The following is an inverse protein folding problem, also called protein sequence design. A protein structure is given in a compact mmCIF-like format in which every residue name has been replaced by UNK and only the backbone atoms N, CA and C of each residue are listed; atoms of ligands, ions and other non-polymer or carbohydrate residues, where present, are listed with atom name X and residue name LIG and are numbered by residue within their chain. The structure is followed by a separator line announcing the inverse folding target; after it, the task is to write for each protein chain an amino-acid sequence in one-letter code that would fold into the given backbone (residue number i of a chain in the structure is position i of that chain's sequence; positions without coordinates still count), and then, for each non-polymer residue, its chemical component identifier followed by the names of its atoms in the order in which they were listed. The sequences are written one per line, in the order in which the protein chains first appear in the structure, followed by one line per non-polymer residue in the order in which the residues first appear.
data_IF_431786540151
#
_entry.id   IF_431786540151
#
_cell.length_a   1.000
_cell.length_b   1.000
_cell.length_c   1.000
_cell.angle_alpha   90.00
_cell.angle_beta   90.00
_cell.angle_gamma   90.00
#
_symmetry.space_group_name_H-M   'P 1'
#
loop_
_entity.id
_entity.type
_entity.pdbx_description
1 polymer ?
#
# COMPACT_ATOMS: atom_id res chain seq x y z
N UNK A 1 -18.98 -2.95 13.82
CA UNK A 1 -18.69 -1.61 13.79
C UNK A 1 -16.92 -1.98 14.01
N UNK A 2 -16.31 -1.69 12.79
CA UNK A 2 -14.39 -2.59 13.11
C UNK A 2 -13.85 -0.80 13.13
N UNK A 3 -13.74 -0.09 14.12
CA UNK A 3 -13.41 0.76 14.51
C UNK A 3 -12.11 1.15 14.69
N UNK A 4 -11.36 -0.09 14.69
CA UNK A 4 -10.21 -0.87 14.94
C UNK A 4 -9.18 0.23 13.58
N UNK A 5 -9.34 0.24 12.34
CA UNK A 5 -8.70 0.85 11.72
C UNK A 5 -9.06 2.83 11.65
N UNK A 6 -9.44 3.19 12.41
CA UNK A 6 -9.46 4.80 12.05
C UNK A 6 -8.66 4.90 13.72
N UNK A 7 -8.07 5.98 13.41
CA UNK A 7 -7.26 6.45 14.80
C UNK A 7 -7.63 8.15 14.49
N UNK A 8 -8.15 9.24 14.93
CA UNK A 8 -8.23 9.89 15.48
C UNK A 8 -7.08 10.57 16.00
N UNK A 9 -6.34 11.06 15.35
CA UNK A 9 -4.51 11.18 15.82
C UNK A 9 -4.56 12.58 16.60
N UNK A 10 -5.22 13.91 15.97
CA UNK A 10 -5.97 14.94 16.29
C UNK A 10 -7.37 15.49 15.90
N UNK A 11 -7.54 16.65 16.33
CA UNK A 11 -8.51 17.39 15.91
C UNK A 11 -8.98 17.69 14.41
N UNK A 12 -7.64 17.53 14.05
CA UNK A 12 -7.39 18.03 12.38
C UNK A 12 -6.92 17.06 11.77
N UNK A 13 -6.43 15.48 12.13
CA UNK A 13 -5.68 14.18 11.24
C UNK A 13 -6.52 13.43 12.10
N UNK A 14 -7.14 12.06 11.01
CA UNK A 14 -7.32 11.16 11.06
C UNK A 14 -7.29 10.35 9.98
N UNK A 15 -6.58 9.46 10.45
CA UNK A 15 -6.18 8.21 9.45
C UNK A 15 -7.26 6.92 9.47
N UNK A 16 -7.27 5.96 8.18
CA UNK A 16 -7.89 4.98 7.99
C UNK A 16 -7.31 4.30 7.36
N UNK A 17 -7.12 2.94 7.97
CA UNK A 17 -6.38 1.70 7.67
C UNK A 17 -7.40 1.23 6.76
N UNK A 18 -7.17 0.54 5.54
CA UNK A 18 -7.86 0.19 4.63
C UNK A 18 -7.49 -1.54 4.16
N UNK A 19 -8.30 -2.59 3.97
CA UNK A 19 -7.74 -3.33 3.46
C UNK A 19 -7.60 -3.69 1.87
N UNK A 20 -6.91 -3.97 1.38
CA UNK A 20 -6.51 -3.44 0.06
C UNK A 20 -7.52 -4.25 -0.91
N UNK A 21 -8.26 -5.01 -0.88
CA UNK A 21 -9.24 -6.08 -1.36
C UNK A 21 -10.75 -6.20 -0.85
N UNK A 22 -11.47 -4.78 -0.39
CA UNK A 22 -12.58 -5.47 0.89
C UNK A 22 -13.63 -4.57 0.38
N UNK A 23 -14.77 -4.00 -0.18
CA UNK A 23 -15.90 -3.63 -0.37
C UNK A 23 -16.19 -3.08 0.66
N UNK A 24 -16.33 -3.58 1.95
CA UNK A 24 -16.34 -2.65 3.33
C UNK A 24 -15.24 -1.56 3.38
N UNK A 25 -14.05 -1.78 3.01
CA UNK A 25 -13.29 -0.40 2.94
C UNK A 25 -13.46 0.47 2.12
N UNK A 26 -13.96 0.39 0.80
CA UNK A 26 -14.73 1.42 -0.73
C UNK A 26 -15.51 1.91 0.63
N UNK A 27 -16.57 1.72 0.79
CA UNK A 27 -17.93 1.63 1.72
C UNK A 27 -17.63 2.67 2.88
N UNK A 28 -16.40 2.69 3.48
CA UNK A 28 -15.96 2.94 5.23
C UNK A 28 -15.17 4.38 4.44
N UNK A 29 -14.56 4.38 3.30
CA UNK A 29 -13.87 5.28 2.48
C UNK A 29 -14.87 6.49 2.59
N UNK A 30 -16.31 6.20 1.55
CA UNK A 30 -16.84 6.78 1.20
C UNK A 30 -17.46 8.08 2.45
N UNK A 31 -17.80 6.91 3.67
CA UNK A 31 -18.87 7.57 4.41
C UNK A 31 -17.83 8.40 5.44
N UNK A 32 -16.57 7.99 5.36
CA UNK A 32 -15.56 8.92 5.99
C UNK A 32 -15.38 10.26 5.30
N UNK A 33 -14.81 10.09 4.34
CA UNK A 33 -15.20 11.50 3.79
C UNK A 33 -16.54 12.49 3.81
N UNK A 34 -17.41 11.73 3.85
CA UNK A 34 -18.87 12.48 3.94
C UNK A 34 -19.27 12.95 5.43
N UNK A 35 -18.73 11.98 6.69
CA UNK A 35 -19.16 12.40 7.59
C UNK A 35 -17.98 13.74 8.47
N UNK A 36 -16.53 13.24 7.91
CA UNK A 36 -15.58 13.99 8.43
C UNK A 36 -15.11 15.48 8.53
N UNK A 37 -15.93 15.41 6.67
CA UNK A 37 -15.71 16.95 5.94
C UNK A 37 -14.52 17.40 6.06
N UNK A 38 -13.29 16.41 5.36
CA UNK A 38 -11.86 17.07 5.01
C UNK A 38 -11.48 18.04 4.48
N UNK A 39 -10.97 19.04 4.89
CA UNK A 39 -10.24 19.98 3.47
C UNK A 39 -9.31 19.35 2.77
N UNK A 40 -8.63 18.57 3.19
CA UNK A 40 -7.48 17.42 2.22
C UNK A 40 -7.74 16.11 1.93
N UNK A 41 -7.84 15.10 1.50
CA UNK A 41 -7.51 13.89 1.37
C UNK A 41 -6.57 13.32 0.96
N UNK A 42 -5.81 12.71 1.68
CA UNK A 42 -4.22 12.67 1.79
C UNK A 42 -4.37 10.93 1.23
N UNK A 43 -3.84 10.21 0.36
CA UNK A 43 -3.97 9.10 -0.06
C UNK A 43 -2.61 8.42 -0.03
N UNK A 44 -2.38 6.33 0.05
CA UNK A 44 -1.46 5.86 -0.11
C UNK A 44 -1.23 5.76 -1.62
N UNK A 45 -1.03 6.29 -2.51
CA UNK A 45 -0.53 6.55 -4.17
C UNK A 45 0.35 7.42 -4.29
N UNK A 46 0.86 6.84 -5.18
CA UNK A 46 2.28 7.65 -6.26
C UNK A 46 0.99 7.84 -7.55
N UNK A 47 1.63 9.04 -8.57
CA UNK A 47 1.29 9.64 -9.60
C UNK A 47 1.07 8.22 -10.64
N UNK A 48 1.99 7.57 -10.73
CA UNK A 48 2.18 6.06 -11.79
C UNK A 48 1.42 4.86 -11.09
N UNK A 49 0.89 4.83 -9.83
CA UNK A 49 -0.26 3.93 -9.61
C UNK A 49 -1.46 4.35 -9.91
N UNK A 50 -1.85 5.49 -9.43
CA UNK A 50 -3.09 6.42 -9.79
C UNK A 50 -3.44 6.31 -11.21
N UNK A 51 -2.06 6.26 -11.91
CA UNK A 51 -2.79 6.13 -13.51
C UNK A 51 -3.01 4.65 -13.71
N UNK A 52 -2.32 3.95 -13.66
CA UNK A 52 -2.44 2.07 -13.27
C UNK A 52 -4.27 1.87 -12.96
N UNK A 53 -4.18 2.35 -11.82
CA UNK A 53 -5.50 1.96 -11.10
C UNK A 53 -7.21 2.73 -12.09
N UNK A 54 -6.24 3.59 -12.64
CA UNK A 54 -7.67 4.62 -13.50
C UNK A 54 -7.57 3.79 -15.01
N UNK A 55 -6.22 3.49 -15.08
CA UNK A 55 -6.22 3.03 -17.02
C UNK A 55 -5.62 1.62 -16.52
N UNK A 56 -5.85 0.97 -16.41
CA UNK A 56 -5.55 -0.32 -16.04
C UNK A 56 -4.89 -1.22 -18.13
N UNK A 57 -3.92 -0.54 -17.50
CA UNK A 57 -3.18 -1.65 -19.27
C UNK A 57 -3.05 -3.05 -18.84
N UNK A 58 -3.32 -4.24 -19.78
CA UNK A 58 -3.23 -4.84 -19.36
C UNK A 58 -1.81 -5.58 -20.35
N UNK A 59 -1.05 -5.71 -19.57
CA UNK A 59 0.38 -6.36 -20.11
C UNK A 59 -0.04 -7.87 -20.26
N UNK A 60 -0.03 -7.99 -21.73
CA UNK A 60 -0.23 -9.33 -22.02
C UNK A 60 0.94 -10.44 -21.93
N UNK A 61 0.79 -11.59 -21.44
CA UNK A 61 1.96 -12.44 -21.13
C UNK A 61 3.32 -12.26 -22.27
N UNK A 62 2.42 -12.04 -23.74
CA UNK A 62 3.58 -11.74 -24.80
C UNK A 62 4.48 -11.16 -24.52
N UNK A 63 4.04 -9.19 -23.69
CA UNK A 63 4.89 -8.05 -22.85
C UNK A 63 5.49 -8.45 -21.95
N UNK A 64 5.47 -9.69 -21.38
CA UNK A 64 6.14 -10.05 -20.17
C UNK A 64 7.46 -10.56 -20.86
N UNK A 65 7.28 -11.91 -21.90
CA UNK A 65 8.08 -12.29 -22.53
C UNK A 65 9.24 -11.61 -23.49
N UNK A 66 9.07 -10.28 -23.82
CA UNK A 66 9.30 -9.60 -24.69
C UNK A 66 10.36 -8.67 -23.89
N UNK A 67 9.62 -8.52 -22.82
CA UNK A 67 10.52 -7.76 -21.49
C UNK A 67 11.97 -8.64 -21.31
N UNK A 68 11.49 -9.86 -20.92
CA UNK A 68 12.37 -10.55 -20.33
C UNK A 68 13.14 -11.01 -21.40
N UNK A 69 13.55 -11.13 -22.40
CA UNK A 69 14.20 -11.18 -23.98
C UNK A 69 15.14 -9.92 -24.34
N UNK A 70 14.46 -8.91 -23.62
CA UNK A 70 15.19 -7.95 -24.50
C UNK A 70 16.18 -7.54 -22.97
N UNK A 71 16.52 -8.12 -22.30
CA UNK A 71 17.19 -8.24 -20.90
C UNK A 71 16.82 -7.25 -20.02
N UNK A 72 15.91 -5.97 -20.07
CA UNK A 72 15.14 -5.45 -19.38
C UNK A 72 15.28 -5.88 -17.83
N UNK A 73 15.92 -4.72 -16.41
CA UNK A 73 16.05 -5.04 -15.71
C UNK A 73 15.52 -6.25 -14.59
N UNK A 74 15.95 -6.82 -13.95
CA UNK A 74 15.32 -7.62 -12.58
C UNK A 74 13.96 -6.85 -11.76
N UNK A 75 13.94 -5.47 -12.21
CA UNK A 75 13.15 -5.27 -11.20
C UNK A 75 12.02 -4.97 -12.25
N UNK A 76 11.66 -5.14 -13.23
CA UNK A 76 10.51 -5.03 -14.16
C UNK A 76 9.60 -6.40 -14.34
N UNK A 77 10.90 -7.88 -13.78
CA UNK A 77 9.96 -8.58 -13.52
C UNK A 77 8.99 -8.94 -11.89
N UNK A 78 10.27 -8.23 -11.35
CA UNK A 78 9.67 -8.06 -9.69
C UNK A 78 8.12 -7.55 -9.83
N UNK A 79 8.06 -6.25 -10.50
CA UNK A 79 6.84 -5.29 -10.72
C UNK A 79 6.14 -6.11 -11.63
N UNK A 80 6.21 -6.86 -12.22
CA UNK A 80 5.26 -8.02 -12.97
C UNK A 80 4.66 -9.31 -12.08
N UNK A 81 5.39 -9.93 -11.39
CA UNK A 81 5.29 -10.63 -10.50
C UNK A 81 4.30 -10.16 -9.44
N UNK A 82 4.83 -9.09 -8.39
CA UNK A 82 3.56 -8.38 -7.29
C UNK A 82 2.20 -7.94 -8.27
N UNK A 83 2.26 -7.34 -9.65
CA UNK A 83 1.12 -7.30 -10.44
C UNK A 83 0.10 -8.68 -10.33
N UNK A 84 0.84 -9.46 -11.09
CA UNK A 84 0.31 -10.61 -11.49
C UNK A 84 -0.57 -11.47 -10.02
N UNK A 85 0.51 -11.44 -8.76
CA UNK A 85 -0.22 -11.64 -7.59
C UNK A 85 -1.58 -11.07 -7.05
N UNK A 86 -1.43 -9.28 -7.07
CA UNK A 86 -2.29 -8.54 -6.72
C UNK A 86 -3.68 -8.93 -7.72
N UNK A 87 -3.59 -9.17 -8.57
CA UNK A 87 -4.63 -9.65 -9.54
C UNK A 87 -4.99 -11.13 -9.29
N UNK A 88 -4.11 -12.08 -8.93
CA UNK A 88 -4.81 -13.13 -8.39
C UNK A 88 -5.74 -13.04 -7.25
N UNK A 89 -5.61 -12.38 -6.07
CA UNK A 89 -6.17 -11.87 -5.40
C UNK A 89 -7.15 -11.00 -5.40
N UNK A 90 -7.46 -10.14 -6.29
CA UNK A 90 -8.33 -9.61 -6.70
C UNK A 90 -9.77 -9.88 -7.39
N UNK A 91 -9.11 -11.47 -8.03
CA UNK A 91 -9.87 -12.80 -8.74
C UNK A 91 -10.54 -13.20 -7.43
N UNK A 92 -9.80 -13.42 -6.29
CA UNK A 92 -10.85 -14.38 -5.46
C UNK A 92 -11.81 -13.69 -4.75
N UNK A 93 -11.50 -12.16 -4.01
CA UNK A 93 -12.36 -11.62 -3.61
C UNK A 93 -13.42 -10.33 -4.04
N UNK A 94 -13.69 -10.89 -5.60
CA UNK A 94 -14.47 -9.73 -6.49
C UNK A 94 -13.93 -8.38 -6.75
N UNK A 95 -12.91 -7.56 -5.71
CA UNK A 95 -12.65 -5.96 -5.80
C UNK A 95 -11.10 -6.04 -6.16
N UNK A 96 -11.08 -4.71 -6.97
CA UNK A 96 -9.79 -4.40 -7.40
C UNK A 96 -8.88 -4.34 -6.69
N UNK A 97 -7.43 -4.93 -6.46
CA UNK A 97 -6.73 -4.10 -5.61
C UNK A 97 -6.38 -2.53 -5.58
N UNK A 98 -6.84 -1.73 -4.66
CA UNK A 98 -6.45 -0.53 -4.14
C UNK A 98 -7.76 0.12 -4.90
N UNK A 99 -8.47 -0.43 -5.15
CA UNK A 99 -9.94 0.06 -5.33
C UNK A 99 -10.81 1.28 -4.15
N UNK A 100 -10.34 0.84 -2.85
CA UNK A 100 -10.35 1.92 -1.66
C UNK A 100 -9.83 3.31 -2.21
N UNK A 101 -8.55 2.95 -2.63
CA UNK A 101 -7.88 4.63 -2.65
C UNK A 101 -7.99 5.10 -3.66
N UNK A 102 -8.28 4.16 -4.58
CA UNK A 102 -8.98 4.84 -6.10
C UNK A 102 -10.36 5.60 -5.82
N UNK A 103 -11.40 5.35 -4.74
CA UNK A 103 -12.46 5.50 -4.34
C UNK A 103 -12.36 6.76 -3.42
N UNK A 104 -11.14 6.89 -2.75
CA UNK A 104 -10.52 8.36 -1.89
C UNK A 104 -10.41 9.14 -2.40
N UNK A 105 -9.82 9.05 -3.90
CA UNK A 105 -9.88 10.07 -4.68
C UNK A 105 -10.71 10.36 -5.56
N UNK A 106 -11.87 9.71 -6.04
CA UNK A 106 -13.17 9.85 -6.57
C UNK A 106 -13.97 10.39 -5.83
N UNK A 107 -14.08 10.24 -4.73
CA UNK A 107 -15.42 11.19 -3.40
C UNK A 107 -14.81 12.33 -2.99
N UNK A 108 -13.16 11.95 -3.40
CA UNK A 108 -12.79 13.52 -2.59
C UNK A 108 -13.25 14.68 -4.49
N UNK A 109 -12.66 13.87 -5.45
CA UNK A 109 -13.12 14.88 -6.53
C UNK A 109 -14.25 15.32 -6.67
N UNK A 110 -15.02 14.37 -6.63
CA UNK A 110 -16.53 14.96 -6.18
C UNK A 110 -17.36 15.52 -5.63
N UNK A 111 -16.50 15.70 -4.24
CA UNK A 111 -16.61 16.62 -3.23
C UNK A 111 -16.32 18.45 -3.76
N UNK A 112 -15.27 18.35 -4.49
CA UNK A 112 -14.11 19.09 -4.61
C UNK A 112 -12.73 18.99 -3.74
N UNK A 113 -12.53 18.16 -2.90
CA UNK A 113 -11.61 17.90 -2.06
C UNK A 113 -10.44 17.90 -2.56
N UNK A 114 -9.33 18.42 -2.23
CA UNK A 114 -8.10 18.51 -2.89
C UNK A 114 -7.26 17.08 -2.06
N UNK A 115 -6.49 16.37 -3.37
CA UNK A 115 -6.19 15.65 -3.07
C UNK A 115 -4.72 15.39 -3.21
N UNK A 116 -4.15 14.74 -2.09
CA UNK A 116 -2.42 14.55 -1.92
C UNK A 116 -1.71 13.24 -1.74
N UNK A 117 -1.40 13.14 -2.92
CA UNK A 117 -0.83 11.79 -3.21
C UNK A 117 0.52 11.78 -2.06
N UNK A 118 0.94 10.62 -0.92
CA UNK A 118 1.52 10.85 -0.45
C UNK A 118 2.79 9.83 -0.15
N UNK A 119 2.43 8.58 -0.65
CA UNK A 119 3.17 7.44 -1.34
C UNK A 119 4.18 7.76 -2.34
N UNK A 120 5.45 7.40 -2.08
CA UNK A 120 6.62 6.96 -2.83
C UNK A 120 6.57 6.69 -4.09
N UNK A 121 7.32 6.56 -5.28
CA UNK A 121 7.21 6.07 -6.75
C UNK A 121 7.48 4.38 -6.38
N UNK A 122 6.79 3.43 -6.79
CA UNK A 122 6.89 2.22 -6.52
C UNK A 122 8.23 1.79 -6.94
N UNK A 123 8.76 2.51 -8.08
CA UNK A 123 10.05 1.76 -8.82
C UNK A 123 11.12 2.36 -7.83
N UNK A 124 11.07 3.11 -7.46
CA UNK A 124 12.08 4.05 -6.35
C UNK A 124 11.79 3.01 -4.80
N UNK A 125 10.79 2.57 -4.37
CA UNK A 125 10.81 1.84 -3.15
C UNK A 125 11.21 0.13 -3.16
N UNK A 126 10.95 -0.67 -4.89
CA UNK A 126 11.33 -1.58 -5.22
C UNK A 126 12.96 -1.51 -5.27
N UNK A 127 13.46 -0.35 -5.74
CA UNK A 127 14.79 -0.91 -6.35
C UNK A 127 15.74 -0.47 -4.56
N UNK A 128 15.34 0.40 -3.93
CA UNK A 128 15.85 0.21 -2.47
C UNK A 128 15.41 -0.71 -1.92
N UNK A 129 14.36 -1.53 -1.63
CA UNK A 129 14.42 -3.03 -1.07
C UNK A 129 15.02 -3.76 -1.97
N UNK A 130 15.37 -3.92 -2.89
CA UNK A 130 16.84 -5.04 -3.70
C UNK A 130 17.77 -4.53 -3.57
N UNK A 131 17.93 -2.96 -2.98
CA UNK A 131 19.64 -2.23 -2.54
C UNK A 131 19.64 -3.09 -0.94
N UNK A 132 18.63 -2.97 -0.55
CA UNK A 132 18.92 -3.25 1.18
C UNK A 132 18.97 -4.66 1.34
N UNK A 133 18.26 -5.49 0.54
CA UNK A 133 18.55 -6.98 0.41
C UNK A 133 20.21 -7.40 0.53
N UNK A 134 20.46 -8.40 1.32
CA UNK A 134 21.46 -9.40 1.50
C UNK A 134 21.56 -10.34 0.50
N UNK A 135 22.76 -10.90 -0.73
CA UNK A 135 22.41 -11.95 -1.66
C UNK A 135 21.61 -12.92 -0.87
N UNK A 136 21.56 -13.83 -0.11
CA UNK A 136 21.17 -14.91 0.48
C UNK A 136 19.45 -14.05 0.54
N UNK A 137 19.04 -13.21 0.65
CA UNK A 137 17.90 -13.11 0.62
C UNK A 137 17.45 -12.76 -0.78
N UNK A 138 18.20 -12.37 -1.74
CA UNK A 138 17.89 -11.90 -3.24
C UNK A 138 17.18 -13.54 -3.52
N UNK A 139 18.43 -14.07 -2.66
CA UNK A 139 17.91 -15.78 -3.95
C UNK A 139 17.18 -16.49 -3.08
N UNK A 140 16.53 -15.96 -2.04
CA UNK A 140 15.18 -16.63 -1.31
C UNK A 140 14.23 -15.93 -1.53
N UNK A 141 14.32 -14.44 -2.28
CA UNK A 141 13.04 -14.18 -3.15
C UNK A 141 12.94 -14.25 -3.91
N UNK A 142 13.76 -14.90 -4.81
CA UNK A 142 14.01 -15.16 -6.44
C UNK A 142 13.26 -16.59 -6.14
N UNK A 143 13.36 -17.66 -5.17
CA UNK A 143 13.19 -18.84 -5.53
C UNK A 143 11.49 -19.36 -4.92
N UNK A 144 11.26 -18.08 -3.96
CA UNK A 144 9.83 -18.11 -3.38
C UNK A 144 8.72 -17.49 -4.96
N UNK A 145 9.33 -16.45 -5.65
CA UNK A 145 8.46 -16.17 -6.48
C UNK A 145 8.49 -17.12 -7.80
N UNK A 146 9.92 -18.21 -7.66
CA UNK A 146 9.54 -19.12 -9.36
C UNK A 146 8.96 -21.11 -8.67
N UNK A 147 9.05 -20.91 -7.25
CA UNK A 147 8.61 -22.54 -6.63
C UNK A 147 7.00 -22.36 -6.34
N UNK A 148 6.54 -21.08 -6.08
CA UNK A 148 5.11 -21.06 -5.15
C UNK A 148 4.06 -21.27 -6.46
N UNK A 149 4.05 -22.79 -6.58
CA UNK A 149 2.74 -23.03 -7.60
C UNK A 149 2.06 -23.84 -6.43
N UNK A 150 2.27 -24.07 -5.23
CA UNK A 150 1.35 -25.04 -4.64
C UNK A 150 0.85 -24.50 -3.52
N UNK A 151 -0.99 -24.58 -3.71
CA UNK A 151 -1.26 -24.84 -2.42
C UNK A 151 -1.46 -24.14 -0.97
N UNK A 152 -1.77 -22.71 -0.73
CA UNK A 152 -2.16 -21.93 0.64
C UNK A 152 -3.20 -21.74 0.60
N UNK A 153 -3.50 -22.89 1.42
CA UNK A 153 -4.41 -22.95 2.49
C UNK A 153 -5.57 -21.44 2.40
N UNK A 154 -6.34 -21.61 1.83
CA UNK A 154 -7.55 -20.15 1.61
C UNK A 154 -7.87 -19.22 3.17
N UNK A 155 -7.33 -18.84 3.62
CA UNK A 155 -7.60 -18.34 4.75
C UNK A 155 -8.49 -17.16 3.90
N UNK A 156 -9.61 -16.53 4.01
CA UNK A 156 -10.11 -15.24 3.71
C UNK A 156 -9.69 -14.15 3.98
N UNK A 157 -8.97 -13.54 2.80
CA UNK A 157 -8.80 -12.12 3.09
C UNK A 157 -8.97 -11.51 4.02
N UNK A 158 -10.50 -11.34 4.11
CA UNK A 158 -11.38 -10.29 4.85
C UNK A 158 -11.03 -10.88 6.30
N UNK A 159 -10.96 -12.31 6.35
CA UNK A 159 -10.71 -12.22 8.11
C UNK A 159 -8.98 -11.98 8.46
N UNK A 160 -7.89 -12.38 7.42
CA UNK A 160 -6.61 -11.54 7.66
C UNK A 160 -6.68 -10.29 7.98
N UNK A 161 -7.83 -9.40 6.86
CA UNK A 161 -7.38 -8.05 7.43
C UNK A 161 -8.53 -7.34 7.86
N UNK A 162 -9.54 -7.82 8.52
CA UNK A 162 -10.25 -7.50 9.84
C UNK A 162 -9.60 -7.98 11.18
N UNK A 163 -8.08 -9.16 11.30
CA UNK A 163 -7.44 -9.02 12.70
C UNK A 163 -6.47 -8.11 12.55
N UNK A 164 -6.03 -7.27 13.16
CA UNK A 164 -4.97 -6.75 12.97
C UNK A 164 -3.37 -6.89 13.39
N UNK A 165 -4.11 -8.45 14.51
CA UNK A 165 -3.02 -8.94 15.13
C UNK A 165 -2.34 -9.98 14.19
N UNK A 166 -3.14 -10.38 12.98
CA UNK A 166 -3.08 -11.26 12.29
C UNK A 166 -2.09 -10.79 10.91
N UNK A 167 -2.35 -9.49 10.90
CA UNK A 167 -1.98 -8.49 9.68
C UNK A 167 -0.40 -8.02 10.21
N UNK A 168 -0.34 -7.51 11.24
CA UNK A 168 0.91 -7.67 12.24
C UNK A 168 1.98 -8.38 11.96
N UNK A 169 1.61 -9.77 12.12
CA UNK A 169 1.91 -11.03 12.34
C UNK A 169 2.91 -11.63 10.59
N UNK A 170 1.86 -10.97 9.83
CA UNK A 170 2.29 -11.64 8.64
C UNK A 170 3.67 -10.17 7.74
N UNK A 171 3.39 -9.23 7.93
CA UNK A 171 4.53 -8.07 8.16
C UNK A 171 5.57 -8.78 8.85
N UNK A 172 5.95 -9.36 10.40
CA UNK A 172 6.86 -9.37 10.90
C UNK A 172 7.37 -10.91 10.54
N UNK A 173 6.37 -11.85 9.54
CA UNK A 173 6.83 -12.71 9.21
C UNK A 173 7.71 -12.38 8.02
N UNK A 174 6.72 -11.38 7.12
CA UNK A 174 7.66 -10.96 5.62
C UNK A 174 9.27 -10.24 5.89
N UNK A 175 8.98 -9.94 7.32
CA UNK A 175 10.65 -9.01 7.27
C UNK A 175 11.70 -10.01 8.32
N UNK A 176 11.00 -11.17 8.37
CA UNK A 176 11.84 -12.23 8.71
C UNK A 176 12.43 -13.32 7.73
N UNK A 177 11.64 -12.94 6.58
CA UNK A 177 12.14 -13.66 4.89
C UNK A 177 12.87 -13.07 4.33
N UNK A 178 12.84 -11.81 4.65
CA UNK A 178 13.44 -10.70 3.61
C UNK A 178 14.09 -9.53 4.47
N UNK A 179 14.79 -9.19 5.80
CA UNK A 179 15.18 -8.21 6.44
C UNK A 179 14.94 -6.60 6.25
N UNK A 180 16.25 -6.76 4.65
CA UNK A 180 16.68 -5.46 4.18
C UNK A 180 15.69 -5.14 3.34
N UNK A 181 14.43 -5.64 2.99
CA UNK A 181 13.31 -5.31 2.00
C UNK A 181 12.37 -5.13 2.97
N UNK A 182 11.71 -5.96 3.97
CA UNK A 182 11.13 -5.20 5.41
C UNK A 182 11.58 -3.98 5.61
N UNK A 183 12.69 -3.42 6.07
CA UNK A 183 13.17 -2.11 6.29
C UNK A 183 12.53 -1.22 5.41
N UNK A 184 12.78 -1.18 3.93
CA UNK A 184 12.48 -0.38 2.74
C UNK A 184 10.77 -0.50 2.77
N UNK A 185 10.13 -1.79 2.81
CA UNK A 185 8.96 -1.48 2.41
C UNK A 185 8.06 -1.38 3.51
N UNK A 186 8.48 -1.58 4.48
CA UNK A 186 7.39 -1.49 5.83
C UNK A 186 7.75 0.32 6.19
N UNK A 187 9.17 -0.15 6.53
CA UNK A 187 9.69 1.13 8.08
C UNK A 187 9.55 2.18 7.42
N UNK A 188 10.80 2.31 6.29
CA UNK A 188 11.10 3.43 5.82
C UNK A 188 9.98 4.14 5.12
N UNK A 189 8.98 3.27 4.71
CA UNK A 189 7.84 3.77 3.95
C UNK A 189 6.63 4.06 4.92
N UNK A 190 6.33 3.94 6.10
CA UNK A 190 5.58 4.05 7.21
C UNK A 190 6.31 5.89 7.56
N UNK A 191 7.63 5.92 7.79
CA UNK A 191 8.58 7.30 7.99
C UNK A 191 8.23 8.25 7.04
N UNK A 192 7.63 7.63 5.54
CA UNK A 192 7.71 8.62 4.70
C UNK A 192 6.63 8.90 4.57
N UNK A 193 5.29 7.87 4.55
CA UNK A 193 4.05 8.75 4.65
C UNK A 193 3.50 9.70 6.00
N UNK A 194 4.50 9.08 7.09
CA UNK A 194 4.11 10.60 7.82
C UNK A 194 4.57 11.72 7.93
N UNK A 195 5.93 11.82 7.53
CA UNK A 195 6.64 12.81 6.60
C UNK A 195 5.84 13.89 5.79
N UNK A 196 4.96 12.87 4.59
CA UNK A 196 4.00 13.73 3.73
C UNK A 196 2.94 14.44 4.61
N UNK A 197 2.56 13.72 5.28
CA UNK A 197 1.13 14.02 6.36
C UNK A 197 1.78 15.01 7.14
N UNK A 198 3.07 15.37 7.61
CA UNK A 198 3.27 16.22 8.19
C UNK A 198 3.44 17.36 7.43
N UNK A 199 3.98 17.24 6.25
CA UNK A 199 4.13 18.74 5.33
C UNK A 199 2.84 19.25 4.74
N UNK A 200 1.91 18.31 4.68
CA UNK A 200 0.63 18.86 4.79
C UNK A 200 -0.10 19.10 5.86
N UNK A 201 -0.05 18.80 7.25
CA UNK A 201 -0.43 19.47 8.26
C UNK A 201 -0.60 21.26 8.48
N UNK A 202 -1.60 21.45 9.30
CA UNK A 202 -1.57 23.03 9.45
C UNK A 202 -2.40 23.48 7.90
N UNK A 203 -2.83 22.93 7.12
CA UNK A 203 -3.59 23.52 5.75
C UNK A 203 -5.15 23.23 5.60
N UNK A 204 -5.52 22.80 7.39
CA UNK A 204 -6.66 22.24 7.35
C UNK A 204 -7.08 20.51 7.78
N UNK A 205 -8.11 20.33 7.65
CA UNK A 205 -8.41 19.13 8.75
C UNK A 205 -8.42 17.40 7.48
N UNK A 206 -7.71 17.01 7.60
CA UNK A 206 -7.19 15.98 7.32
C UNK A 206 -7.53 14.39 7.00
N UNK A 207 -8.07 13.91 6.32
CA UNK A 207 -8.60 12.71 6.51
C UNK A 207 -7.35 11.57 5.52
N UNK A 208 -6.56 10.64 6.06
CA UNK A 208 -5.22 9.97 5.42
C UNK A 208 -5.69 8.87 5.28
N UNK A 209 -6.05 8.21 4.04
CA UNK A 209 -6.44 6.55 3.45
C UNK A 209 -5.24 6.05 3.49
N UNK A 210 -4.91 5.06 4.62
CA UNK A 210 -3.64 4.06 3.89
C UNK A 210 -3.80 2.79 4.24
N UNK A 211 -2.91 1.84 4.03
CA UNK A 211 -3.18 0.42 4.21
C UNK A 211 -3.37 -0.04 5.63
N UNK A 212 -3.96 -0.87 6.34
CA UNK A 212 -4.18 -1.14 7.57
C UNK A 212 -2.61 -1.31 7.99
N UNK A 213 -1.96 -2.29 7.27
CA UNK A 213 -0.40 -2.37 7.96
C UNK A 213 0.42 -1.33 8.09
N UNK A 214 0.03 0.04 7.40
CA UNK A 214 1.16 1.20 7.68
C UNK A 214 0.33 1.87 8.74
N UNK A 215 -0.62 1.79 9.24
CA UNK A 215 -1.47 2.84 9.82
C UNK A 215 -0.30 2.91 11.24
N UNK A 216 0.03 1.90 12.25
CA UNK A 216 0.04 1.85 13.72
C UNK A 216 1.97 2.62 13.15
N UNK A 217 2.72 1.97 12.10
CA UNK A 217 3.99 2.87 11.84
C UNK A 217 3.70 4.08 11.39
N UNK A 218 2.87 4.05 11.26
CA UNK A 218 2.66 6.16 10.40
C UNK A 218 2.18 6.94 11.96
N UNK A 219 1.76 5.80 12.65
CA UNK A 219 1.24 7.05 13.87
C UNK A 219 2.43 6.94 14.29
N UNK A 220 3.38 6.12 14.50
CA UNK A 220 4.34 5.74 15.94
C UNK A 220 5.56 6.84 15.58
N UNK A 221 5.44 7.10 14.04
CA UNK A 221 6.21 8.50 13.16
C UNK A 221 6.25 9.59 13.19
N UNK A 222 4.39 9.73 13.27
CA UNK A 222 4.15 10.69 13.85
C UNK A 222 4.41 11.56 15.05
N UNK A 223 4.74 10.25 16.37
CA UNK A 223 4.17 10.82 17.46
C UNK A 223 5.95 11.20 17.46
N UNK A 224 7.08 10.17 17.05
CA UNK A 224 8.25 10.18 17.16
C UNK A 224 9.19 10.48 15.42
N UNK A 225 8.52 11.67 15.02
CA UNK A 225 9.82 11.59 13.77
C UNK A 225 10.79 11.78 13.69
N UNK A 226 11.39 11.29 12.78
CA UNK A 226 12.57 10.24 12.62
C UNK A 226 13.53 11.85 11.43
N UNK A 227 14.69 11.86 12.27
CA UNK A 227 15.64 13.20 11.83
C UNK A 227 16.05 13.44 10.49
N UNK A 228 15.87 13.14 10.17
CA UNK A 228 16.17 12.71 8.34
C UNK A 228 14.87 12.01 7.46
N UNK A 229 14.22 12.35 6.97
CA UNK A 229 13.22 12.01 5.94
C UNK A 229 13.58 12.19 4.77
N UNK A 230 14.66 12.41 3.84
CA UNK A 230 15.28 12.46 2.37
C UNK A 230 14.88 11.35 1.60
#
# INVERSE_FOLDING_TARGET
MDTDNIVDYSPSLRLIGTAHVSSKSVEMVRKEISGYEPDIVAVELCKSRLSSLKEPESLDSEDLLKIIKEGKSPMILLQSALAAQQRKMGLTTGEKPGAELLEAVQSAEESNIPVEMIDRDVVVTLRRAWRGMGIIEKWRVISTLLLDEEEEEELSIDEILGDSDMLSKMMEDARDVAPGAGEVLIDERDAFLAGRIQQISGNGKILAVVGAGHLEGIVNNLNNPPMDVT
#
